data_IF_893862050740
#
_entry.id   IF_893862050740
#
_cell.length_a   1.000
_cell.length_b   1.000
_cell.length_c   1.000
_cell.angle_alpha   90.00
_cell.angle_beta   90.00
_cell.angle_gamma   90.00
#
_symmetry.space_group_name_H-M   'P 1'
#
loop_
_entity.id
_entity.type
_entity.pdbx_description
1 polymer ?
#
# COMPACT_ATOMS: atom_id res chain seq x y z
N UNK A 1 17.79 5.56 -42.08
CA UNK A 1 16.91 5.76 -41.23
C UNK A 1 15.36 6.31 -41.21
N UNK A 2 14.46 5.66 -40.90
CA UNK A 2 13.04 5.39 -41.19
C UNK A 2 12.40 5.90 -39.94
N UNK A 3 11.62 7.19 -40.07
CA UNK A 3 10.60 8.00 -39.02
C UNK A 3 9.25 7.47 -38.88
N UNK A 4 8.82 6.72 -37.85
CA UNK A 4 7.40 5.52 -37.84
C UNK A 4 6.85 6.98 -36.89
N UNK A 5 5.43 7.03 -37.83
CA UNK A 5 4.53 7.81 -36.72
C UNK A 5 3.10 6.97 -36.40
N UNK A 6 2.83 7.38 -35.17
CA UNK A 6 1.52 7.02 -34.87
C UNK A 6 1.91 6.15 -33.81
N UNK A 7 0.52 4.97 -33.96
CA UNK A 7 0.40 3.89 -32.61
C UNK A 7 0.83 2.82 -33.68
N UNK A 8 2.13 2.31 -32.55
CA UNK A 8 2.74 1.01 -33.22
C UNK A 8 1.96 -0.70 -32.55
N UNK A 9 1.50 -0.95 -33.27
CA UNK A 9 0.84 -2.23 -32.46
C UNK A 9 1.50 -3.58 -32.35
N UNK A 10 1.76 -3.93 -31.11
CA UNK A 10 2.76 -4.47 -30.49
C UNK A 10 1.87 -5.34 -29.38
N UNK A 11 2.25 -6.23 -29.12
CA UNK A 11 1.85 -7.48 -28.01
C UNK A 11 2.38 -6.60 -26.68
N UNK A 12 1.51 -7.01 -25.55
CA UNK A 12 1.22 -6.57 -24.10
C UNK A 12 2.17 -6.83 -23.32
N UNK A 13 2.52 -5.98 -22.39
CA UNK A 13 3.27 -6.49 -21.23
C UNK A 13 2.52 -6.57 -20.22
N UNK A 14 1.78 -6.90 -19.63
CA UNK A 14 0.68 -6.72 -18.66
C UNK A 14 1.29 -7.79 -16.85
N UNK A 15 0.75 -6.86 -15.75
CA UNK A 15 1.47 -7.52 -14.71
C UNK A 15 0.16 -7.36 -13.40
N UNK A 16 -0.06 -8.58 -13.39
CA UNK A 16 -1.51 -8.43 -12.20
C UNK A 16 -1.07 -8.94 -10.97
N UNK A 17 -1.06 -7.84 -10.09
CA UNK A 17 -0.67 -8.72 -8.57
C UNK A 17 -2.22 -8.10 -7.40
N UNK A 18 -2.26 -9.34 -6.32
CA UNK A 18 -3.21 -8.85 -5.16
C UNK A 18 -2.75 -9.97 -4.37
N UNK A 19 -4.07 -10.47 -3.34
CA UNK A 19 -3.70 -10.88 -2.29
C UNK A 19 -4.16 -12.76 -2.92
N UNK A 20 -3.35 -13.38 -2.06
CA UNK A 20 -3.95 -15.01 -2.40
C UNK A 20 -5.12 -15.53 -2.40
N UNK A 21 -5.36 -16.44 -3.11
CA UNK A 21 -6.57 -16.64 -3.52
C UNK A 21 -8.12 -15.52 -4.28
N UNK A 22 -7.22 -14.17 -5.06
CA UNK A 22 -7.99 -13.23 -5.77
C UNK A 22 -8.76 -14.24 -7.16
N UNK A 23 -7.41 -14.94 -7.69
CA UNK A 23 -7.90 -15.88 -8.97
C UNK A 23 -7.40 -15.01 -10.01
N UNK A 24 -6.19 -14.55 -9.41
CA UNK A 24 -5.35 -14.19 -10.70
C UNK A 24 -4.68 -15.11 -11.48
N UNK A 25 -4.48 -16.29 -11.45
CA UNK A 25 -4.57 -17.50 -12.36
C UNK A 25 -5.36 -17.51 -13.48
N UNK A 26 -6.63 -17.49 -12.79
CA UNK A 26 -8.14 -17.93 -13.32
C UNK A 26 -8.04 -16.72 -14.48
N UNK A 27 -7.84 -15.67 -13.75
CA UNK A 27 -7.70 -14.25 -14.71
C UNK A 27 -6.70 -14.55 -16.08
N UNK A 28 -5.46 -15.19 -15.54
CA UNK A 28 -4.37 -15.18 -16.71
C UNK A 28 -5.13 -15.90 -17.93
N UNK A 29 -5.61 -17.06 -17.26
CA UNK A 29 -5.92 -18.14 -18.09
C UNK A 29 -6.98 -17.76 -19.42
N UNK A 30 -7.67 -16.33 -18.90
CA UNK A 30 -8.78 -15.76 -19.53
C UNK A 30 -8.26 -15.38 -21.03
N UNK A 31 -6.80 -14.85 -20.99
CA UNK A 31 -5.92 -14.20 -21.91
C UNK A 31 -6.13 -15.00 -23.01
N UNK A 32 -6.02 -14.53 -24.59
CA UNK A 32 -5.88 -15.31 -25.50
C UNK A 32 -5.16 -16.04 -26.05
N UNK A 33 -5.08 -16.95 -26.08
CA UNK A 33 -4.46 -18.44 -26.13
C UNK A 33 -3.10 -18.79 -25.58
N UNK A 34 -3.19 -18.52 -23.83
CA UNK A 34 -2.17 -18.60 -22.99
C UNK A 34 -1.60 -20.24 -22.78
N UNK A 35 -0.28 -19.76 -22.74
CA UNK A 35 0.52 -21.36 -21.74
C UNK A 35 1.33 -20.13 -21.01
N UNK A 36 1.25 -21.15 -20.15
CA UNK A 36 2.30 -20.74 -18.80
C UNK A 36 2.96 -21.71 -18.16
N UNK A 37 4.26 -20.74 -17.94
CA UNK A 37 4.89 -21.39 -17.12
C UNK A 37 4.83 -21.16 -15.86
N UNK A 38 4.76 -22.58 -15.31
CA UNK A 38 3.64 -22.33 -13.62
C UNK A 38 4.78 -22.23 -12.27
N UNK A 39 5.71 -21.40 -11.99
CA UNK A 39 6.34 -21.22 -10.76
C UNK A 39 6.57 -21.97 -9.64
N UNK A 40 4.84 -21.57 -9.63
CA UNK A 40 4.26 -21.96 -8.12
C UNK A 40 3.93 -23.32 -8.02
N UNK A 41 3.12 -23.58 -8.65
CA UNK A 41 2.72 -25.40 -8.84
C UNK A 41 1.18 -25.18 -8.56
N UNK A 42 0.37 -23.83 -8.74
CA UNK A 42 -0.78 -23.60 -8.91
C UNK A 42 -1.71 -23.90 -9.52
N UNK A 43 -1.29 -24.04 -10.68
CA UNK A 43 -2.42 -24.60 -12.18
C UNK A 43 -2.46 -25.72 -12.11
N UNK A 44 -2.18 -26.80 -10.96
CA UNK A 44 -2.61 -27.84 -11.57
C UNK A 44 -3.23 -28.65 -11.68
N UNK A 45 -4.71 -27.98 -10.97
CA UNK A 45 -6.30 -28.35 -10.71
C UNK A 45 -6.87 -27.55 -12.00
N UNK A 46 -6.21 -26.52 -12.85
CA UNK A 46 -6.36 -25.92 -14.12
C UNK A 46 -6.82 -26.43 -15.39
N UNK A 47 -7.73 -26.17 -16.44
CA UNK A 47 -7.56 -26.80 -17.47
C UNK A 47 -7.03 -25.78 -18.29
N UNK A 48 -5.68 -25.62 -18.55
CA UNK A 48 -4.27 -24.61 -19.40
C UNK A 48 -3.54 -25.35 -19.48
N UNK A 49 -3.00 -24.31 -21.21
CA UNK A 49 -2.13 -25.81 -21.58
C UNK A 49 -0.66 -24.40 -20.95
N UNK A 50 0.31 -25.58 -20.47
CA UNK A 50 1.85 -25.36 -19.74
C UNK A 50 2.97 -26.08 -20.05
N UNK A 51 4.18 -25.16 -20.44
CA UNK A 51 5.35 -26.06 -20.16
C UNK A 51 5.52 -26.47 -18.56
N UNK A 52 6.48 -27.80 -18.76
CA UNK A 52 6.88 -27.90 -17.63
C UNK A 52 7.41 -27.27 -16.70
N UNK A 53 6.96 -27.67 -15.33
CA UNK A 53 7.36 -26.71 -13.82
C UNK A 53 8.74 -26.40 -14.01
N UNK A 54 9.31 -25.09 -14.11
CA UNK A 54 11.07 -25.45 -13.86
C UNK A 54 10.81 -25.31 -12.81
N UNK A 55 12.07 -26.08 -12.55
CA UNK A 55 12.93 -26.30 -11.54
C UNK A 55 14.11 -25.59 -11.30
N UNK A 56 14.28 -25.20 -11.87
CA UNK A 56 15.45 -23.99 -11.94
C UNK A 56 15.24 -22.74 -12.78
N UNK A 57 16.57 -21.75 -12.17
CA UNK A 57 16.38 -20.05 -13.30
C UNK A 57 16.76 -20.53 -14.53
N UNK A 58 17.67 -21.57 -15.10
CA UNK A 58 18.07 -21.86 -15.82
C UNK A 58 16.75 -22.38 -17.05
N UNK A 59 16.23 -23.45 -16.13
CA UNK A 59 15.05 -24.00 -17.26
C UNK A 59 14.20 -22.98 -17.47
N UNK A 60 13.74 -21.88 -16.44
CA UNK A 60 12.80 -20.96 -16.68
C UNK A 60 13.45 -19.70 -18.46
N UNK A 61 14.75 -19.74 -18.05
CA UNK A 61 15.08 -18.94 -19.31
C UNK A 61 14.86 -19.98 -20.71
N UNK A 62 15.30 -20.95 -20.38
CA UNK A 62 14.98 -22.11 -21.76
C UNK A 62 13.74 -21.77 -22.20
N UNK A 63 12.27 -22.39 -21.39
CA UNK A 63 11.44 -22.05 -21.72
C UNK A 63 11.20 -20.59 -22.41
N UNK A 64 11.17 -19.70 -21.77
CA UNK A 64 11.48 -18.28 -22.18
C UNK A 64 11.63 -18.36 -23.89
N UNK A 65 13.20 -18.96 -23.86
CA UNK A 65 13.44 -18.56 -24.75
C UNK A 65 12.95 -19.36 -26.13
N UNK A 66 12.32 -21.00 -25.67
CA UNK A 66 11.59 -21.67 -26.37
C UNK A 66 10.15 -21.18 -27.15
N UNK A 67 9.34 -20.04 -26.20
CA UNK A 67 8.44 -19.44 -26.75
C UNK A 67 9.14 -18.01 -27.85
N UNK A 68 9.92 -17.77 -27.36
CA UNK A 68 10.58 -16.96 -28.40
C UNK A 68 10.76 -16.90 -29.78
N UNK A 69 11.34 -18.44 -29.85
CA UNK A 69 11.94 -19.47 -31.07
C UNK A 69 10.77 -19.53 -31.63
N UNK A 70 9.73 -19.74 -30.98
CA UNK A 70 8.22 -20.58 -31.74
C UNK A 70 7.23 -19.25 -30.87
N UNK A 71 6.93 -18.42 -31.68
CA UNK A 71 6.02 -17.56 -31.21
C UNK A 71 4.49 -18.09 -31.78
N UNK A 72 4.34 -18.50 -32.52
CA UNK A 72 3.21 -19.54 -32.95
C UNK A 72 2.30 -19.99 -32.04
N UNK A 73 2.91 -20.85 -30.81
CA UNK A 73 2.94 -21.63 -29.52
C UNK A 73 2.04 -21.22 -28.83
N UNK A 74 1.83 -19.82 -28.94
CA UNK A 74 0.53 -19.57 -27.99
C UNK A 74 0.67 -17.85 -28.32
N UNK A 75 -0.24 -17.15 -27.93
CA UNK A 75 -0.34 -15.83 -28.41
C UNK A 75 -0.42 -14.88 -26.54
N UNK A 76 -0.34 -15.75 -25.70
CA UNK A 76 0.29 -15.39 -24.27
C UNK A 76 0.93 -15.70 -23.92
N UNK A 77 2.24 -15.71 -23.28
CA UNK A 77 2.89 -16.48 -22.20
C UNK A 77 2.47 -16.14 -20.79
N UNK A 78 2.01 -16.72 -19.79
CA UNK A 78 1.95 -16.42 -18.56
C UNK A 78 3.14 -17.46 -17.56
N UNK A 79 3.72 -16.17 -16.78
CA UNK A 79 4.64 -16.66 -15.41
C UNK A 79 3.82 -16.35 -13.98
N UNK A 80 3.48 -17.83 -13.85
CA UNK A 80 2.64 -17.42 -12.68
C UNK A 80 3.38 -18.30 -11.74
N UNK A 81 3.95 -17.69 -10.49
CA UNK A 81 4.27 -15.89 -10.25
C UNK A 81 5.78 -15.83 -10.15
N UNK A 82 5.95 -14.52 -10.13
CA UNK A 82 7.08 -13.83 -10.47
C UNK A 82 7.74 -13.71 -9.35
N UNK A 83 7.24 -13.39 -8.62
CA UNK A 83 7.70 -13.79 -7.01
C UNK A 83 8.63 -14.97 -6.84
N UNK A 84 7.92 -16.42 -7.16
CA UNK A 84 8.74 -17.30 -7.27
C UNK A 84 9.79 -17.80 -8.24
N UNK A 85 9.87 -16.61 -9.60
CA UNK A 85 10.60 -16.42 -10.18
C UNK A 85 11.76 -15.78 -9.58
N UNK A 86 11.35 -14.71 -8.76
CA UNK A 86 12.65 -14.36 -8.33
C UNK A 86 13.20 -14.91 -7.14
N UNK A 87 12.77 -15.66 -6.59
CA UNK A 87 13.39 -16.90 -5.68
C UNK A 87 14.19 -17.80 -6.48
N UNK A 88 13.68 -18.68 -7.54
CA UNK A 88 14.95 -19.20 -8.01
C UNK A 88 15.99 -18.15 -8.92
N UNK A 89 15.89 -17.09 -9.39
CA UNK A 89 16.91 -16.13 -9.30
C UNK A 89 18.28 -16.03 -8.18
N UNK A 90 17.60 -15.46 -7.23
CA UNK A 90 17.99 -15.62 -6.06
C UNK A 90 18.77 -16.85 -5.81
N UNK A 91 18.41 -18.12 -5.62
CA UNK A 91 19.14 -19.25 -5.27
C UNK A 91 20.36 -19.55 -6.29
N UNK A 92 19.89 -19.12 -7.60
CA UNK A 92 21.18 -19.26 -8.66
C UNK A 92 22.15 -18.33 -8.60
N UNK A 93 21.63 -17.04 -7.89
CA UNK A 93 23.28 -15.75 -7.77
C UNK A 93 23.85 -16.78 -6.45
N UNK A 94 22.98 -17.10 -5.50
CA UNK A 94 23.93 -17.59 -4.12
C UNK A 94 24.48 -19.16 -4.68
N UNK A 95 24.55 -19.76 -5.84
CA UNK A 95 24.85 -21.37 -6.29
C UNK A 95 25.82 -20.76 -6.90
N UNK A 96 25.91 -20.01 -8.00
CA UNK A 96 27.03 -19.53 -9.11
C UNK A 96 28.03 -18.92 -7.88
N UNK A 97 28.13 -18.15 -6.81
CA UNK A 97 29.02 -17.67 -5.99
C UNK A 97 28.95 -18.23 -4.61
N UNK A 98 28.63 -19.70 -4.64
CA UNK A 98 28.89 -20.63 -3.31
C UNK A 98 28.42 -20.15 -1.79
N UNK A 99 27.56 -19.27 -1.90
CA UNK A 99 27.15 -18.58 -1.02
C UNK A 99 25.62 -19.03 -0.41
N UNK A 100 25.62 -19.50 1.04
CA UNK A 100 24.01 -20.09 1.83
C UNK A 100 22.98 -19.69 1.20
N UNK A 101 22.77 -17.83 1.70
CA UNK A 101 22.00 -17.10 1.05
C UNK A 101 22.25 -15.91 0.85
N UNK A 102 21.15 -14.88 0.21
CA UNK A 102 21.43 -13.69 -0.35
C UNK A 102 22.45 -12.63 0.71
N UNK A 103 22.46 -12.54 1.79
CA UNK A 103 22.68 -11.71 2.82
C UNK A 103 24.31 -12.56 3.23
N UNK A 104 24.67 -13.33 2.53
CA UNK A 104 25.99 -13.82 2.88
C UNK A 104 27.03 -13.02 2.17
N UNK A 105 25.92 -12.21 0.90
CA UNK A 105 26.91 -10.89 -0.23
C UNK A 105 27.61 -10.25 1.03
N UNK A 106 28.37 -9.51 1.38
CA UNK A 106 28.70 -8.50 1.98
C UNK A 106 28.42 -7.02 1.41
N UNK A 107 27.85 -6.28 1.91
CA UNK A 107 27.40 -4.78 1.69
C UNK A 107 26.03 -5.36 0.87
N UNK A 108 25.65 -5.85 1.03
CA UNK A 108 24.10 -5.77 0.00
C UNK A 108 24.36 -6.18 -1.27
N UNK A 109 25.74 -6.58 -1.62
CA UNK A 109 26.23 -6.51 -3.35
C UNK A 109 25.21 -7.88 -4.45
N UNK A 110 24.99 -9.01 -3.16
CA UNK A 110 24.47 -9.80 -3.47
C UNK A 110 22.65 -9.44 -4.25
N UNK A 111 21.81 -8.48 -3.35
CA UNK A 111 20.80 -7.55 -3.98
C UNK A 111 20.84 -7.47 -5.32
N UNK A 112 22.42 -6.60 -5.75
CA UNK A 112 22.25 -6.03 -6.59
C UNK A 112 22.69 -6.64 -8.01
N UNK A 113 23.33 -8.23 -7.42
CA UNK A 113 23.30 -9.00 -8.94
C UNK A 113 21.92 -9.62 -9.19
N UNK A 114 20.96 -9.88 -7.64
CA UNK A 114 19.30 -10.60 -8.40
C UNK A 114 18.85 -8.94 -9.13
N UNK A 115 18.97 -7.98 -8.70
CA UNK A 115 18.50 -7.13 -10.02
C UNK A 115 18.78 -6.92 -11.20
N UNK A 116 20.39 -6.83 -11.37
CA UNK A 116 20.75 -7.13 -12.82
C UNK A 116 20.04 -8.49 -13.45
N UNK A 117 20.26 -9.25 -12.88
CA UNK A 117 19.85 -10.77 -13.37
C UNK A 117 18.06 -10.50 -13.91
N UNK A 118 17.03 -9.82 -13.20
CA UNK A 118 16.30 -9.54 -13.20
C UNK A 118 15.90 -8.75 -14.55
N UNK A 119 16.92 -7.58 -14.66
CA UNK A 119 16.71 -6.89 -15.87
C UNK A 119 17.03 -7.48 -16.98
N UNK A 120 17.85 -8.66 -17.01
CA UNK A 120 18.45 -9.48 -17.86
C UNK A 120 16.86 -10.23 -18.71
N UNK A 121 16.39 -10.78 -17.56
CA UNK A 121 15.04 -11.82 -17.44
C UNK A 121 13.58 -10.58 -18.27
N UNK A 122 13.88 -9.60 -17.72
CA UNK A 122 12.65 -8.61 -18.66
C UNK A 122 13.09 -7.77 -19.80
N UNK A 123 14.18 -8.36 -20.32
CA UNK A 123 14.85 -7.98 -21.60
C UNK A 123 14.69 -9.19 -22.59
N UNK A 124 14.71 -10.70 -21.99
CA UNK A 124 14.14 -11.83 -22.40
C UNK A 124 12.89 -11.91 -22.87
N UNK A 125 12.20 -10.65 -21.77
CA UNK A 125 10.34 -11.06 -21.91
C UNK A 125 10.33 -9.94 -22.10
N UNK A 126 10.80 -8.57 -23.30
CA UNK A 126 10.69 -8.33 -24.04
C UNK A 126 11.15 -8.64 -25.59
N UNK A 127 11.76 -9.17 -25.78
CA UNK A 127 12.28 -10.04 -27.09
C UNK A 127 10.80 -10.36 -27.40
N UNK A 128 10.36 -11.67 -26.21
CA UNK A 128 9.02 -12.46 -26.42
C UNK A 128 8.01 -11.54 -27.18
N UNK A 129 7.54 -10.38 -26.68
CA UNK A 129 6.53 -9.38 -26.68
C UNK A 129 6.97 -8.68 -28.12
N UNK A 130 8.43 -8.74 -28.60
CA UNK A 130 8.64 -8.04 -29.80
C UNK A 130 8.62 -9.44 -31.30
N UNK A 131 8.50 -10.44 -30.70
CA UNK A 131 7.93 -11.65 -31.42
C UNK A 131 6.75 -11.33 -31.80
N UNK A 132 5.66 -11.04 -31.06
CA UNK A 132 4.67 -10.86 -31.30
C UNK A 132 3.48 -11.79 -30.12
N UNK A 133 4.30 -12.15 -29.09
CA UNK A 133 3.39 -12.64 -27.52
C UNK A 133 2.86 -11.77 -26.81
N UNK A 134 2.03 -11.79 -26.30
CA UNK A 134 1.61 -11.14 -25.17
C UNK A 134 2.47 -11.77 -24.30
N UNK A 135 3.26 -10.96 -22.83
CA UNK A 135 3.45 -11.25 -21.74
C UNK A 135 2.61 -10.75 -20.27
N UNK A 136 1.82 -11.78 -19.92
CA UNK A 136 1.49 -11.37 -18.50
C UNK A 136 2.26 -12.12 -17.15
N UNK A 137 2.88 -11.16 -16.23
CA UNK A 137 3.22 -11.79 -14.85
C UNK A 137 2.21 -11.89 -13.95
N UNK A 138 1.35 -12.55 -13.17
CA UNK A 138 1.03 -12.82 -11.54
C UNK A 138 2.19 -12.35 -10.64
N UNK A 139 1.83 -11.88 -9.68
CA UNK A 139 2.29 -11.49 -8.64
C UNK A 139 1.43 -11.55 -6.99
N UNK A 140 2.26 -12.39 -5.99
CA UNK A 140 1.16 -11.89 -4.78
C UNK A 140 1.60 -10.21 -4.51
N UNK A 141 0.63 -9.77 -3.57
CA UNK A 141 0.58 -8.60 -2.46
C UNK A 141 0.81 -8.73 -1.72
N UNK A 142 1.61 -7.52 -1.07
CA UNK A 142 2.02 -7.61 0.58
C UNK A 142 1.89 -6.59 1.07
N UNK A 143 0.86 -6.13 2.30
CA UNK A 143 1.09 -4.82 2.82
C UNK A 143 2.22 -4.42 3.60
N UNK A 144 2.63 -3.80 3.70
CA UNK A 144 4.21 -2.64 3.95
C UNK A 144 3.50 -1.32 4.30
N UNK A 145 4.49 -1.15 5.35
CA UNK A 145 4.50 0.69 5.60
C UNK A 145 5.03 1.31 4.66
N UNK A 146 4.31 2.40 4.74
CA UNK A 146 5.21 3.30 3.88
C UNK A 146 5.39 4.68 4.94
N UNK A 147 6.18 5.76 4.22
CA UNK A 147 6.58 6.81 4.88
C UNK A 147 6.82 7.87 3.27
N UNK A 148 6.21 8.80 2.96
CA UNK A 148 6.57 9.81 2.83
C UNK A 148 7.54 10.78 3.11
N UNK A 149 8.78 11.05 2.34
CA UNK A 149 9.70 12.41 2.99
C UNK A 149 8.88 13.95 3.61
N UNK A 150 7.71 14.06 3.01
CA UNK A 150 7.22 15.36 2.98
C UNK A 150 5.71 15.08 4.21
N UNK A 151 5.67 13.64 4.30
CA UNK A 151 4.27 13.80 5.37
C UNK A 151 4.86 12.92 6.52
N UNK A 152 4.10 13.40 7.80
CA UNK A 152 4.37 13.17 9.01
C UNK A 152 3.40 11.91 9.35
N UNK A 153 4.00 10.74 9.48
CA UNK A 153 3.61 9.39 10.00
C UNK A 153 3.75 8.30 8.51
N UNK A 154 3.20 7.16 9.15
CA UNK A 154 3.39 6.11 7.97
C UNK A 154 1.68 5.58 8.02
N UNK A 155 1.93 4.71 7.06
CA UNK A 155 0.36 3.96 6.50
C UNK A 155 0.46 2.88 5.30
N UNK A 156 -0.43 1.95 5.90
CA UNK A 156 -0.07 0.47 5.00
C UNK A 156 -0.39 0.83 3.63
N UNK A 157 0.90 0.34 2.89
CA UNK A 157 0.23 0.27 1.51
C UNK A 157 0.49 -0.98 0.73
N UNK A 158 -0.44 -1.87 -0.31
CA UNK A 158 0.05 -2.71 -0.90
C UNK A 158 1.15 -2.43 -1.95
N UNK A 159 1.94 -3.27 -2.02
CA UNK A 159 2.54 -3.36 -2.97
C UNK A 159 2.75 -5.41 -3.46
N UNK A 160 3.90 -5.27 -4.62
CA UNK A 160 4.14 -6.52 -5.13
C UNK A 160 5.06 -7.18 -3.97
N UNK A 161 4.75 -8.18 -3.72
CA UNK A 161 5.86 -9.40 -2.97
C UNK A 161 7.12 -9.40 -3.93
N UNK A 162 7.87 -8.95 -4.05
CA UNK A 162 9.06 -8.46 -4.54
C UNK A 162 10.10 -8.05 -4.16
N UNK A 163 11.47 -8.09 -3.90
CA UNK A 163 12.35 -7.18 -3.41
C UNK A 163 12.19 -5.63 -3.55
N UNK A 164 12.74 -5.05 -1.99
CA UNK A 164 12.47 -3.42 -2.47
C UNK A 164 13.13 -2.75 -1.53
N UNK A 165 14.30 -3.72 -0.81
CA UNK A 165 15.52 -2.52 -0.26
C UNK A 165 16.35 -2.19 -0.97
N UNK A 166 16.83 -0.96 -0.73
CA UNK A 166 17.65 -0.36 -1.54
C UNK A 166 18.73 -0.51 -2.63
N UNK A 167 18.96 -1.85 -2.35
CA UNK A 167 20.01 -2.44 -3.04
C UNK A 167 19.29 -3.46 -4.15
N UNK A 168 17.77 -4.37 -3.76
CA UNK A 168 17.17 -5.09 -4.42
C UNK A 168 16.20 -4.22 -5.81
N UNK A 169 15.28 -3.68 -5.84
CA UNK A 169 15.07 -2.83 -6.84
C UNK A 169 14.37 -3.91 -7.72
N UNK A 170 13.94 -5.02 -7.63
CA UNK A 170 13.09 -5.77 -8.47
C UNK A 170 11.69 -5.39 -8.77
N UNK A 171 11.05 -4.79 -7.57
CA UNK A 171 9.73 -4.30 -7.40
C UNK A 171 9.61 -3.33 -8.68
N UNK A 172 10.41 -2.03 -8.31
CA UNK A 172 10.54 -1.03 -9.66
C UNK A 172 10.60 -1.72 -10.83
N UNK A 173 11.68 -2.54 -11.07
CA UNK A 173 12.01 -2.74 -12.38
C UNK A 173 10.96 -3.30 -13.43
N UNK A 174 10.32 -3.99 -12.32
CA UNK A 174 9.00 -5.09 -13.00
C UNK A 174 7.67 -3.70 -13.08
N UNK A 175 7.37 -2.78 -11.97
CA UNK A 175 6.47 -1.33 -12.49
C UNK A 175 6.65 -0.93 -13.45
N UNK A 176 7.95 -0.79 -13.69
CA UNK A 176 8.39 0.17 -14.83
C UNK A 176 8.42 -0.41 -16.10
N UNK A 177 9.07 -1.64 -16.30
CA UNK A 177 8.83 -2.56 -17.47
C UNK A 177 7.44 -3.23 -18.13
N UNK A 178 6.17 -3.07 -17.23
CA UNK A 178 4.53 -3.25 -17.79
C UNK A 178 4.42 -1.90 -18.08
N UNK A 179 3.45 -2.25 -19.52
CA UNK A 179 2.48 -1.54 -19.97
C UNK A 179 1.59 -1.19 -19.03
N UNK A 180 1.04 -2.43 -18.47
CA UNK A 180 -0.47 -2.38 -17.93
C UNK A 180 0.02 -2.58 -16.48
N UNK A 181 -0.21 -2.41 -15.26
CA UNK A 181 -0.08 -2.46 -13.73
C UNK A 181 -1.20 -2.54 -13.49
N UNK A 182 -1.82 -4.04 -12.61
CA UNK A 182 -3.24 -4.09 -12.56
C UNK A 182 -3.01 -5.15 -11.07
N UNK A 183 -3.48 -4.03 -10.16
CA UNK A 183 -3.85 -4.27 -8.64
C UNK A 183 -5.61 -4.66 -8.41
N UNK A 184 -5.48 -6.50 -8.41
CA UNK A 184 -6.88 -7.16 -8.22
C UNK A 184 -6.63 -7.32 -6.07
N UNK A 185 -7.80 -6.61 -5.89
CA UNK A 185 -8.55 -7.00 -4.45
C UNK A 185 -10.06 -7.16 -4.52
N UNK A 186 -10.37 -7.58 -2.72
CA UNK A 186 -11.41 -7.17 -2.57
C UNK A 186 -11.97 -5.78 -1.88
N UNK A 187 -12.75 -5.53 -2.80
CA UNK A 187 -13.78 -4.07 -2.48
C UNK A 187 -14.21 -4.12 -0.81
N UNK A 188 -13.98 -3.97 -0.07
CA UNK A 188 -14.27 -3.86 1.26
C UNK A 188 -14.69 -2.55 2.56
N UNK A 189 -15.79 -3.07 2.83
CA UNK A 189 -16.12 -1.26 3.27
C UNK A 189 -16.00 -1.52 4.88
N UNK A 190 -15.49 -0.92 5.74
CA UNK A 190 -15.76 -0.70 7.05
C UNK A 190 -17.02 0.11 7.56
N UNK A 191 -17.71 -0.88 8.25
CA UNK A 191 -19.18 0.00 8.46
C UNK A 191 -18.95 -0.60 10.32
N UNK A 192 -19.36 0.99 10.50
CA UNK A 192 -19.85 0.99 12.04
C UNK A 192 -21.26 0.26 12.72
N UNK A 193 -20.79 -0.44 13.67
CA UNK A 193 -21.93 -1.65 14.41
C UNK A 193 -22.38 -1.39 15.36
N UNK A 194 -22.08 -0.44 15.92
CA UNK A 194 -22.24 0.56 17.51
C UNK A 194 -23.03 2.31 17.10
N UNK A 195 -23.85 2.75 18.24
CA UNK A 195 -23.90 3.75 17.69
C UNK A 195 -22.90 4.69 18.27
N UNK A 196 -21.83 4.32 18.62
CA UNK A 196 -20.58 4.97 18.93
C UNK A 196 -19.47 5.09 17.63
N UNK A 197 -19.36 4.12 16.86
CA UNK A 197 -18.40 4.06 16.34
C UNK A 197 -17.24 3.21 16.85
N UNK A 198 -17.29 2.66 17.71
CA UNK A 198 -16.28 1.95 18.07
C UNK A 198 -15.72 0.56 17.76
N UNK A 199 -16.89 -0.37 17.21
CA UNK A 199 -17.26 -1.37 16.64
C UNK A 199 -17.16 -1.02 15.51
N UNK A 200 -16.58 -1.74 14.17
CA UNK A 200 -16.80 -2.18 13.03
C UNK A 200 -16.18 -3.07 12.44
N UNK A 201 -17.51 -3.81 11.82
CA UNK A 201 -17.46 -4.90 10.88
C UNK A 201 -16.85 -4.49 9.29
N UNK A 202 -16.19 -5.54 9.40
CA UNK A 202 -15.71 -5.54 7.16
C UNK A 202 -17.21 -6.27 6.70
N UNK A 203 -17.50 -5.51 5.67
CA UNK A 203 -18.61 -5.90 4.63
C UNK A 203 -18.29 -5.78 3.12
N UNK A 204 -18.88 -6.38 2.62
CA UNK A 204 -18.10 -6.17 1.02
C UNK A 204 -17.41 -7.60 1.05
N UNK A 205 -16.99 -7.86 -0.57
CA UNK A 205 -16.22 -9.29 -0.85
C UNK A 205 -16.08 -9.18 -1.97
N UNK A 206 -16.86 -7.82 -2.94
CA UNK A 206 -17.17 -7.96 -4.40
C UNK A 206 -15.35 -7.32 -5.19
N UNK A 207 -14.85 -8.70 -6.11
CA UNK A 207 -13.36 -8.13 -6.22
C UNK A 207 -13.45 -7.36 -8.06
N UNK A 208 -12.69 -6.71 -7.42
CA UNK A 208 -12.39 -5.09 -8.40
C UNK A 208 -10.10 -5.20 -8.76
N UNK A 209 -10.52 -4.48 -9.83
CA UNK A 209 -9.32 -4.25 -10.11
C UNK A 209 -8.76 -2.73 -10.61
N UNK A 210 -8.00 -2.21 -9.79
CA UNK A 210 -7.49 -0.85 -9.65
C UNK A 210 -5.96 -0.44 -11.30
N UNK A 211 -6.68 0.18 -12.10
CA UNK A 211 -5.99 0.38 -13.08
C UNK A 211 -5.16 2.07 -12.96
N UNK A 212 -5.11 2.36 -11.79
CA UNK A 212 -4.39 3.68 -11.67
C UNK A 212 -3.62 4.16 -10.05
N UNK A 213 -2.30 4.30 -10.30
CA UNK A 213 -1.80 4.81 -8.50
C UNK A 213 -2.87 5.26 -8.08
N UNK A 214 -2.55 5.80 -6.66
CA UNK A 214 -3.28 5.50 -5.24
C UNK A 214 -2.37 5.32 -3.96
N UNK A 215 -2.63 6.01 -2.99
CA UNK A 215 -1.29 6.58 -2.08
C UNK A 215 -1.56 4.98 -1.41
N UNK A 216 -2.64 3.68 -1.45
CA UNK A 216 -2.53 2.83 -0.87
C UNK A 216 -2.00 1.76 -1.81
N UNK A 217 -1.75 2.11 -2.80
CA UNK A 217 -1.41 0.82 -4.15
C UNK A 217 -0.57 1.49 -5.26
N UNK A 218 -0.08 0.64 -6.38
CA UNK A 218 0.96 1.01 -7.14
C UNK A 218 -0.75 0.48 -8.57
N UNK A 219 -0.91 0.81 -9.33
CA UNK A 219 -1.31 0.91 -10.71
C UNK A 219 -1.03 1.36 -11.39
N UNK A 220 -1.36 1.36 -13.13
CA UNK A 220 -0.42 1.77 -14.20
C UNK A 220 -1.52 0.99 -15.49
N UNK A 221 -2.13 2.33 -15.80
CA UNK A 221 -2.59 1.63 -17.81
C UNK A 221 -2.30 3.09 -18.79
N UNK A 222 -1.92 2.39 -19.78
CA UNK A 222 -1.62 3.43 -21.25
C UNK A 222 -2.84 3.37 -21.75
N UNK A 223 -4.10 2.83 -21.48
CA UNK A 223 -5.10 2.42 -23.09
C UNK A 223 -6.35 3.16 -22.33
N UNK A 224 -6.15 4.17 -21.10
CA UNK A 224 -7.45 4.58 -20.65
C UNK A 224 -8.64 3.61 -20.17
N UNK A 225 -8.03 2.92 -19.23
CA UNK A 225 -9.46 2.16 -18.16
C UNK A 225 -9.64 3.34 -17.48
N UNK A 226 -10.84 2.69 -17.08
CA UNK A 226 -11.07 3.60 -15.79
C UNK A 226 -10.24 3.05 -14.63
N UNK A 227 -10.45 3.79 -13.21
CA UNK A 227 -9.75 3.88 -11.99
C UNK A 227 -9.95 2.70 -11.77
N UNK A 228 -11.21 1.70 -11.27
CA UNK A 228 -11.56 0.81 -10.71
C UNK A 228 -12.71 -0.05 -12.06
N UNK A 229 -12.21 -1.03 -12.40
CA UNK A 229 -12.74 -1.81 -13.05
C UNK A 229 -13.37 -3.36 -12.75
N UNK A 230 -14.52 -4.09 -12.66
CA UNK A 230 -14.33 -5.69 -12.20
C UNK A 230 -13.41 -6.46 -12.58
N UNK A 231 -12.87 -7.12 -11.34
CA UNK A 231 -11.94 -8.27 -11.64
C UNK A 231 -12.39 -9.06 -12.43
N UNK A 232 -12.52 -8.95 -14.34
CA UNK A 232 -12.78 -9.69 -14.62
C UNK A 232 -12.12 -9.44 -16.52
N UNK A 233 -11.75 -10.56 -16.74
CA UNK A 233 -11.22 -10.45 -18.48
C UNK A 233 -11.58 -9.31 -19.39
N UNK A 234 -13.05 -9.64 -19.40
CA UNK A 234 -13.64 -8.38 -20.16
C UNK A 234 -13.71 -7.45 -20.09
N UNK A 235 -12.98 -6.63 -18.67
CA UNK A 235 -12.50 -5.51 -18.69
C UNK A 235 -11.57 -4.75 -19.71
N UNK A 236 -10.41 -5.81 -20.04
CA UNK A 236 -9.37 -5.48 -21.29
C UNK A 236 -9.31 -6.33 -22.17
N UNK A 237 -10.39 -6.89 -22.41
CA UNK A 237 -10.28 -8.21 -23.42
C UNK A 237 -10.34 -6.94 -24.87
N UNK A 238 -10.81 -5.46 -24.99
CA UNK A 238 -10.85 -4.86 -26.22
C UNK A 238 -9.15 -4.30 -26.31
N UNK A 239 -8.55 -4.53 -25.40
CA UNK A 239 -6.70 -3.80 -25.46
C UNK A 239 -5.79 -5.18 -25.92
N UNK A 240 -6.42 -6.56 -25.46
CA UNK A 240 -5.78 -7.72 -26.10
C UNK A 240 -6.05 -8.20 -26.82
N UNK A 241 -7.29 -7.53 -27.97
CA UNK A 241 -7.45 -8.02 -28.96
C UNK A 241 -7.72 -7.11 -30.21
N UNK A 242 -6.86 -6.02 -29.47
CA UNK A 242 -6.53 -4.69 -30.79
C UNK A 242 -7.51 -4.31 -31.10
N UNK A 243 -8.85 -4.20 -30.75
CA UNK A 243 -9.99 -3.72 -30.89
C UNK A 243 -9.94 -2.35 -30.79
N UNK A 244 -10.70 -1.40 -31.11
CA UNK A 244 -10.63 0.50 -31.17
C UNK A 244 -11.83 0.26 -29.76
N UNK A 245 -11.19 1.16 -28.23
CA UNK A 245 -12.27 1.33 -27.35
C UNK A 245 -13.65 1.89 -28.03
N UNK A 246 -14.65 0.96 -27.99
CA UNK A 246 -15.66 1.14 -28.07
C UNK A 246 -15.74 1.77 -26.87
N UNK A 247 -16.10 3.16 -26.66
CA UNK A 247 -16.64 3.43 -25.21
C UNK A 247 -17.80 3.30 -24.61
N UNK A 248 -17.40 1.76 -24.29
CA UNK A 248 -18.54 1.41 -23.02
C UNK A 248 -18.74 2.92 -22.33
N UNK A 249 -20.09 3.38 -22.84
CA UNK A 249 -20.73 4.49 -22.14
C UNK A 249 -21.13 4.14 -20.36
N UNK A 250 -20.44 4.38 -19.53
CA UNK A 250 -20.56 3.79 -18.43
C UNK A 250 -21.99 4.07 -17.87
N UNK A 251 -22.35 2.93 -17.93
CA UNK A 251 -24.25 2.99 -17.13
C UNK A 251 -23.79 3.88 -15.75
N UNK A 252 -24.63 5.10 -15.91
CA UNK A 252 -24.48 5.93 -14.84
C UNK A 252 -24.52 4.77 -12.95
N UNK A 253 -23.51 5.31 -12.55
CA UNK A 253 -23.78 4.56 -11.18
C UNK A 253 -24.83 4.95 -10.35
N UNK A 254 -25.77 4.40 -10.34
CA UNK A 254 -26.33 4.84 -9.53
C UNK A 254 -25.66 5.28 -7.78
N UNK A 255 -25.72 6.60 -8.04
CA UNK A 255 -25.23 7.55 -6.61
C UNK A 255 -25.73 7.00 -5.57
N UNK A 256 -25.49 6.51 -4.71
CA UNK A 256 -26.06 6.17 -3.46
C UNK A 256 -25.69 7.17 -2.49
N UNK A 257 -26.61 7.91 -2.72
CA UNK A 257 -26.75 9.28 -2.19
C UNK A 257 -26.56 8.83 -0.81
N UNK A 258 -25.91 9.34 0.01
CA UNK A 258 -25.42 9.57 1.28
C UNK A 258 -26.58 10.64 1.44
N UNK A 259 -27.71 10.40 2.31
CA UNK A 259 -28.64 11.15 3.02
C UNK A 259 -27.62 11.75 4.23
N UNK A 260 -27.14 13.19 4.00
CA UNK A 260 -26.82 13.76 4.98
C UNK A 260 -27.70 14.25 5.69
N UNK A 261 -28.06 14.20 6.91
CA UNK A 261 -29.26 14.57 7.82
C UNK A 261 -29.17 16.04 7.40
N UNK A 262 -30.32 16.24 6.82
CA UNK A 262 -31.13 17.89 7.02
C UNK A 262 -30.82 18.31 8.18
N UNK A 263 -29.83 19.39 7.64
CA UNK A 263 -29.94 20.84 8.95
C UNK A 263 -31.14 21.37 9.22
N UNK A 264 -31.93 21.23 9.94
CA UNK A 264 -33.20 22.26 10.33
C UNK A 264 -32.62 24.12 10.49
N UNK A 265 -33.33 24.67 9.94
CA UNK A 265 -33.09 26.32 10.06
C UNK A 265 -32.47 26.69 11.40
N UNK A 266 -32.02 27.24 11.34
CA UNK A 266 -31.23 28.03 12.98
C UNK A 266 -32.94 29.19 12.99
N UNK A 267 -33.31 29.32 14.06
CA UNK A 267 -34.07 29.87 14.35
C UNK A 267 -33.16 31.02 15.74
N UNK A 268 -33.16 32.43 15.12
CA UNK A 268 -32.45 33.51 16.07
C UNK A 268 -32.60 33.23 17.28
N UNK A 269 -32.04 33.74 18.47
CA UNK A 269 -32.07 33.33 19.87
C UNK A 269 -33.10 34.59 20.42
N UNK A 270 -34.05 34.09 21.24
CA UNK A 270 -34.82 34.94 21.91
C UNK A 270 -34.13 34.72 23.24
N UNK A 271 -33.58 36.19 23.39
CA UNK A 271 -33.28 36.85 25.03
C UNK A 271 -34.71 36.42 25.62
N UNK A 272 -33.57 35.21 26.92
CA UNK A 272 -35.09 35.13 27.86
C UNK A 272 -34.44 35.49 29.86
N UNK A 273 -34.99 36.62 29.96
CA UNK A 273 -34.36 37.09 31.32
C UNK A 273 -34.57 35.87 32.50
N UNK A 274 -33.46 36.40 33.22
CA UNK A 274 -33.05 35.54 34.75
C UNK A 274 -34.45 36.60 35.61
N UNK A 275 -35.28 35.15 36.30
CA UNK A 275 -35.89 35.26 37.59
C UNK A 275 -35.63 34.15 38.47
N UNK A 276 -35.27 34.39 39.83
CA UNK A 276 -34.70 34.11 41.28
C UNK A 276 -35.56 33.37 42.07
N UNK A 277 -35.57 32.03 42.16
CA UNK A 277 -36.03 31.49 43.10
C UNK A 277 -36.12 30.20 43.59
N UNK A 278 -35.59 29.65 44.35
CA UNK A 278 -36.09 28.34 45.50
C UNK A 278 -35.48 27.11 45.23
N UNK A 279 -34.83 26.69 46.44
CA UNK A 279 -34.81 25.59 46.76
C UNK A 279 -35.24 24.63 46.93
N UNK A 280 -34.45 23.21 46.95
CA UNK A 280 -35.46 22.31 47.86
C UNK A 280 -33.73 21.38 47.85
N UNK A 281 -33.61 20.62 48.99
CA UNK A 281 -32.58 20.06 49.34
C UNK A 281 -32.69 17.97 49.37
N UNK A 282 -31.82 17.67 49.17
CA UNK A 282 -31.01 16.66 49.56
C UNK A 282 -31.59 15.42 49.48
N UNK A 283 -30.96 14.10 49.78
CA UNK A 283 -29.46 13.58 49.72
C UNK A 283 -29.39 12.38 48.99
N UNK A 284 -28.12 11.88 48.65
CA UNK A 284 -27.32 10.31 49.28
C UNK A 284 -26.17 10.89 48.38
N UNK A 285 -24.79 10.76 49.23
CA UNK A 285 -23.87 10.67 49.23
C UNK A 285 -22.96 9.16 48.06
N UNK A 286 -21.97 9.51 47.63
CA UNK A 286 -21.43 8.56 47.12
C UNK A 286 -20.30 9.51 46.99
N UNK A 287 -19.01 9.00 47.11
CA UNK A 287 -17.78 9.50 47.77
C UNK A 287 -16.48 9.31 46.05
N UNK A 288 -16.86 10.39 45.59
CA UNK A 288 -15.74 10.63 44.65
C UNK A 288 -14.59 11.49 45.49
N UNK A 289 -13.42 10.75 45.62
CA UNK A 289 -12.11 11.10 45.65
C UNK A 289 -11.80 12.00 45.10
N UNK A 290 -11.61 13.62 45.39
CA UNK A 290 -10.74 14.32 44.71
C UNK A 290 -9.43 13.99 44.56
N UNK A 291 -8.72 13.85 43.29
CA UNK A 291 -7.18 13.97 43.55
C UNK A 291 -7.12 15.00 43.54
N UNK A 292 -6.23 15.55 44.02
CA UNK A 292 -5.55 16.92 43.70
C UNK A 292 -4.88 17.18 42.86
N UNK A 293 -5.20 17.75 42.32
CA UNK A 293 -4.40 18.33 40.90
C UNK A 293 -3.15 19.18 41.46
N UNK A 294 -1.57 18.50 41.34
CA UNK A 294 -0.61 19.13 41.22
C UNK A 294 -0.51 19.76 40.32
N UNK A 295 0.30 21.00 40.98
CA UNK A 295 0.37 22.02 40.17
C UNK A 295 1.34 21.95 38.98
N UNK A 296 0.58 22.39 37.66
CA UNK A 296 1.37 21.61 36.48
C UNK A 296 2.85 22.24 36.50
N UNK A 297 4.31 21.42 36.26
CA UNK A 297 5.34 22.34 36.24
C UNK A 297 5.71 23.67 35.56
N UNK A 298 6.67 24.09 36.39
CA UNK A 298 6.69 25.88 35.31
C UNK A 298 7.69 25.13 34.24
N UNK A 299 6.78 25.74 33.07
CA UNK A 299 7.99 25.03 31.76
C UNK A 299 8.97 26.62 31.46
N UNK A 300 10.37 25.90 31.03
CA UNK A 300 11.17 26.43 30.68
C UNK A 300 11.01 27.59 29.72
N UNK A 301 11.12 29.12 30.33
CA UNK A 301 11.03 30.47 29.27
C UNK A 301 11.37 30.69 27.99
N UNK A 302 12.51 29.68 28.00
CA UNK A 302 13.17 29.96 26.24
C UNK A 302 12.52 29.06 25.29
N UNK A 303 11.73 28.05 25.77
CA UNK A 303 9.92 27.49 25.03
C UNK A 303 9.36 28.41 23.96
N UNK A 304 9.18 28.26 22.87
CA UNK A 304 8.06 29.32 22.21
C UNK A 304 6.93 29.32 22.94
N UNK A 305 6.12 30.40 23.30
CA UNK A 305 4.40 30.98 24.07
C UNK A 305 3.59 30.35 23.54
N UNK A 306 3.81 30.06 22.19
CA UNK A 306 2.62 29.17 21.68
C UNK A 306 2.83 27.77 21.42
N UNK A 307 4.00 27.19 22.07
CA UNK A 307 3.81 25.56 22.58
C UNK A 307 3.78 25.52 24.17
N UNK A 308 4.38 26.79 24.65
CA UNK A 308 4.23 26.60 26.30
C UNK A 308 2.31 26.19 26.05
N UNK A 309 1.60 27.43 25.74
CA UNK A 309 0.23 27.20 25.56
C UNK A 309 -0.54 26.26 25.39
N UNK A 310 -0.14 25.32 24.55
CA UNK A 310 -0.49 24.45 23.87
C UNK A 310 -0.12 23.14 25.20
N UNK A 311 0.75 23.02 25.14
CA UNK A 311 1.45 22.41 27.00
C UNK A 311 0.55 22.24 27.98
N UNK A 312 0.18 23.23 28.16
CA UNK A 312 -0.43 23.75 29.54
C UNK A 312 -2.40 23.06 29.24
N UNK A 313 -2.33 23.82 27.96
CA UNK A 313 -3.92 23.55 27.23
C UNK A 313 -4.10 21.74 27.66
N UNK A 314 -3.19 21.17 27.35
CA UNK A 314 -3.42 19.86 27.09
C UNK A 314 -2.71 18.81 28.45
N UNK A 315 -1.97 19.50 29.54
CA UNK A 315 -1.40 18.82 30.47
C UNK A 315 -0.07 17.91 30.30
N UNK A 316 0.64 18.71 29.19
CA UNK A 316 1.63 17.51 28.72
C UNK A 316 2.87 18.37 28.86
N UNK A 317 4.02 17.87 29.54
CA UNK A 317 5.22 18.31 30.19
C UNK A 317 6.35 18.11 29.11
N UNK A 318 7.41 18.94 29.08
CA UNK A 318 8.47 18.64 28.67
C UNK A 318 9.12 17.75 28.85
N UNK A 319 9.35 16.73 29.30
CA UNK A 319 9.49 15.01 29.43
C UNK A 319 8.47 14.53 28.36
N UNK A 320 7.33 14.43 28.18
CA UNK A 320 6.31 13.86 27.48
C UNK A 320 6.57 13.96 26.14
N UNK A 321 7.50 15.40 25.51
CA UNK A 321 7.62 16.01 24.58
C UNK A 321 9.34 15.06 23.79
N UNK A 322 9.90 15.25 24.98
CA UNK A 322 11.01 14.40 24.93
C UNK A 322 10.97 13.40 24.36
N UNK A 323 10.22 12.44 24.90
CA UNK A 323 10.10 11.28 25.17
C UNK A 323 10.01 10.40 23.28
N UNK A 324 8.33 11.28 23.07
CA UNK A 324 7.62 11.23 22.33
C UNK A 324 9.06 11.48 20.54
N UNK A 325 9.70 12.73 20.61
CA UNK A 325 10.70 13.08 19.74
C UNK A 325 11.56 11.81 19.55
N UNK A 326 11.83 11.58 20.81
CA UNK A 326 13.20 10.80 21.11
C UNK A 326 12.72 9.20 20.09
N UNK A 327 11.62 8.74 20.96
CA UNK A 327 10.95 7.63 20.18
C UNK A 327 10.71 7.61 18.53
N UNK A 328 10.24 9.04 18.39
CA UNK A 328 10.56 9.09 16.54
C UNK A 328 12.06 9.58 16.09
N UNK A 329 13.23 9.48 16.37
CA UNK A 329 14.57 9.35 16.48
C UNK A 329 15.00 10.84 15.41
N UNK A 330 14.16 11.92 16.34
CA UNK A 330 14.43 13.29 15.71
C UNK A 330 15.58 14.09 16.71
N UNK A 331 15.57 13.53 17.52
CA UNK A 331 16.36 14.26 18.76
C UNK A 331 16.62 13.40 19.77
N UNK A 332 17.83 13.18 20.35
CA UNK A 332 18.27 12.17 21.66
C UNK A 332 17.57 12.70 22.96
N UNK A 333 16.84 12.05 23.75
CA UNK A 333 15.95 11.95 24.91
C UNK A 333 16.47 13.46 25.87
N UNK A 334 17.53 13.38 26.14
CA UNK A 334 18.40 14.28 26.78
C UNK A 334 18.63 15.21 26.38
N UNK A 335 18.02 16.01 25.18
CA UNK A 335 18.12 17.22 24.31
C UNK A 335 16.96 17.97 24.99
N UNK A 336 16.72 18.94 25.17
CA UNK A 336 15.86 20.13 25.85
C UNK A 336 15.25 20.76 24.61
N UNK A 337 13.74 21.03 24.90
CA UNK A 337 13.01 21.22 23.70
C UNK A 337 13.70 22.65 23.40
N UNK A 338 14.79 23.70 24.27
CA UNK A 338 14.77 24.96 23.92
C UNK A 338 15.93 24.45 22.99
N UNK A 339 16.99 23.57 22.89
CA UNK A 339 17.54 23.57 21.65
C UNK A 339 17.36 22.48 20.77
N UNK A 340 16.37 22.26 20.51
CA UNK A 340 15.89 21.89 19.44
C UNK A 340 15.68 22.88 18.09
N UNK A 341 15.97 22.91 17.22
CA UNK A 341 16.19 24.10 15.60
C UNK A 341 14.53 24.39 15.75
N UNK A 342 14.79 25.67 15.63
CA UNK A 342 13.26 26.86 15.32
C UNK A 342 12.13 26.20 14.27
N UNK A 343 12.63 25.41 13.30
CA UNK A 343 11.65 25.21 12.14
C UNK A 343 11.17 24.04 12.45
N UNK A 344 12.03 22.88 13.09
CA UNK A 344 11.22 21.93 13.96
C UNK A 344 10.23 21.99 14.64
N UNK A 345 10.36 23.10 15.85
CA UNK A 345 9.21 23.38 16.49
C UNK A 345 8.12 24.09 15.68
N UNK A 346 8.83 24.80 15.44
CA UNK A 346 7.02 25.41 14.59
C UNK A 346 6.70 24.65 13.46
N UNK A 347 7.20 24.13 12.78
CA UNK A 347 6.39 22.96 11.76
C UNK A 347 5.77 21.26 12.65
N UNK A 348 6.73 21.23 13.33
CA UNK A 348 6.27 19.68 14.11
C UNK A 348 5.88 19.82 15.00
N UNK A 349 6.26 20.23 15.76
CA UNK A 349 5.43 20.87 17.57
C UNK A 349 4.29 21.39 17.68
N UNK A 350 3.92 22.65 16.80
CA UNK A 350 3.22 23.98 16.92
C UNK A 350 2.26 23.14 16.09
N UNK A 351 2.48 23.03 14.72
CA UNK A 351 2.08 22.74 13.29
C UNK A 351 1.03 21.52 13.39
N UNK A 352 2.12 20.28 13.42
CA UNK A 352 1.80 18.83 13.79
C UNK A 352 0.71 18.49 15.23
N UNK A 353 0.75 19.75 16.72
CA UNK A 353 0.29 19.33 17.12
C UNK A 353 -0.71 18.15 17.96
N UNK A 354 -1.84 18.20 17.49
CA UNK A 354 -2.42 16.91 17.43
C UNK A 354 -1.91 15.77 17.42
N UNK A 355 -1.07 15.64 15.82
CA UNK A 355 -0.29 14.47 15.92
C UNK A 355 0.25 13.74 17.17
N UNK A 356 1.31 14.96 17.40
CA UNK A 356 2.21 15.25 18.59
C UNK A 356 1.65 14.21 20.18
N UNK A 357 0.41 15.25 20.09
CA UNK A 357 -0.50 14.75 21.77
C UNK A 357 -0.78 13.44 21.82
N UNK A 358 -1.65 12.96 20.04
CA UNK A 358 -2.18 12.11 20.29
C UNK A 358 -1.01 10.85 20.43
N UNK A 359 0.28 11.01 19.70
CA UNK A 359 1.51 10.25 20.86
C UNK A 359 1.74 9.81 21.94
N UNK A 360 1.91 11.05 22.76
CA UNK A 360 1.76 11.46 24.08
C UNK A 360 1.16 10.52 24.46
N UNK A 361 -0.64 10.69 24.52
CA UNK A 361 -1.27 10.05 25.13
C UNK A 361 -1.16 8.52 24.69
N UNK A 362 -1.06 8.27 23.75
CA UNK A 362 -0.42 6.42 23.47
C UNK A 362 0.56 5.76 24.45
N UNK A 363 1.40 6.60 24.55
CA UNK A 363 2.71 6.58 25.47
C UNK A 363 2.30 6.17 26.82
N UNK A 364 1.26 6.95 27.06
CA UNK A 364 0.89 7.50 28.24
C UNK A 364 -0.08 6.29 29.06
N UNK A 365 -0.90 5.72 27.97
CA UNK A 365 -1.91 4.64 28.11
C UNK A 365 -0.83 3.69 28.05
N UNK A 366 -0.08 3.30 27.28
CA UNK A 366 0.96 1.70 27.02
C UNK A 366 1.95 1.78 29.03
N UNK A 367 1.96 2.57 29.68
CA UNK A 367 2.99 2.95 30.72
C UNK A 367 2.13 2.83 32.01
N UNK A 368 1.01 2.84 32.08
CA UNK A 368 -0.06 2.54 32.72
C UNK A 368 -0.71 0.93 32.90
N UNK A 369 -0.97 0.58 32.29
CA UNK A 369 -0.89 -0.75 32.06
C UNK A 369 -0.27 -1.59 32.86
N UNK A 370 -0.51 -1.84 34.41
CA UNK A 370 0.26 -2.72 35.52
C UNK A 370 0.29 -4.51 34.81
N UNK A 371 1.75 -4.61 34.35
CA UNK A 371 1.99 -5.92 34.91
C UNK A 371 1.37 -6.88 36.00
N UNK A 372 0.17 -7.34 35.50
CA UNK A 372 0.01 -8.35 36.23
C UNK A 372 0.50 -9.97 35.55
N UNK A 373 1.37 -10.67 36.58
CA UNK A 373 1.58 -12.13 36.63
C UNK A 373 1.07 -13.43 36.33
#
# INVERSE_FOLDING_TARGET
MEITRGRIPCAKKVVIYGPEGIGKSTFASQFPDPVFIDTEGSTNSMDVARLPKPTSWQMLLEEIQYVKSHPNVCRTLVIDTIDWAESMCIQRICDQHKKSGIEDFGYGNGYVYVKEEMGRFLNRLTEVVEAGVNVVLTAHAQIRKFEQPDELGSYDRWELKLGKKTSSQTSPLIKEWADMLLFANYKTFSIAVDDKGQKRKAQGGERVMYTSHHACWDAKNRYGLAEQVPFSYSSIAHIMNGEPAEQSKAEPQKEYQVEQPKAQPEQAPVQKTYTTGEQMNLPLEESIKKEEQKPFPAQDPAIPKALRDLMETNHVDEWDIQNVVAARGYYPADVKIRDYDKDFIDGCLIGAWQQVYGMIREMKEKQEVPFNN
#
